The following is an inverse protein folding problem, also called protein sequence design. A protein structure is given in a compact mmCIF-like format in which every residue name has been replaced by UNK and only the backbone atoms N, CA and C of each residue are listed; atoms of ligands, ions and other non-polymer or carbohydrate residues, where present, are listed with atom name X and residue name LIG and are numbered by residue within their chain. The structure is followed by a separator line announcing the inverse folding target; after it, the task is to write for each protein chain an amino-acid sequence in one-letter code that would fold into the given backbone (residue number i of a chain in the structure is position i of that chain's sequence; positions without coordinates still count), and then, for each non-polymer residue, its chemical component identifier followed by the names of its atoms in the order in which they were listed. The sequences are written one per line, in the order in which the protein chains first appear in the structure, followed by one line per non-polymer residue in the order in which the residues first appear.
data_IF_205250861441
#
_entry.id   IF_205250861441
#
_cell.length_a   1.000
_cell.length_b   1.000
_cell.length_c   1.000
_cell.angle_alpha   90.00
_cell.angle_beta   90.00
_cell.angle_gamma   90.00
#
_symmetry.space_group_name_H-M   'P 1'
#
loop_
_entity.id
_entity.type
_entity.pdbx_description
1 polymer ?
2 non-polymer ?
3 non-polymer ?
4 water ?
#
# COMPACT_ATOMS: atom_id res chain seq x y z
N UNK A 1 9.33 1.76 -17.55
CA UNK A 1 9.03 3.17 -17.18
C UNK A 1 8.46 3.22 -15.79
N UNK A 2 8.61 4.36 -15.13
CA UNK A 2 8.22 4.43 -13.75
C UNK A 2 6.74 4.88 -13.58
N UNK A 3 5.82 4.01 -13.99
CA UNK A 3 4.40 4.18 -13.69
C UNK A 3 3.95 3.20 -12.63
N UNK A 4 3.14 3.68 -11.69
CA UNK A 4 2.77 2.93 -10.50
C UNK A 4 1.53 3.57 -9.92
N UNK A 5 0.85 2.84 -9.05
CA UNK A 5 -0.33 3.34 -8.33
C UNK A 5 -0.22 2.94 -6.88
N UNK A 6 -0.94 3.64 -6.02
CA UNK A 6 -0.96 3.33 -4.61
C UNK A 6 -2.22 2.55 -4.28
N UNK A 7 -2.07 1.49 -3.48
CA UNK A 7 -3.18 0.79 -2.86
C UNK A 7 -3.16 1.20 -1.39
N UNK A 8 -4.11 2.04 -0.97
CA UNK A 8 -4.19 2.37 0.44
C UNK A 8 -4.81 1.22 1.18
N UNK A 9 -4.27 0.91 2.35
CA UNK A 9 -4.75 -0.22 3.10
C UNK A 9 -5.10 0.21 4.51
N UNK A 10 -5.38 1.50 4.70
CA UNK A 10 -5.74 2.04 6.02
C UNK A 10 -6.97 1.32 6.57
N UNK A 11 -7.84 0.84 5.68
CA UNK A 11 -9.09 0.20 6.10
C UNK A 11 -8.98 -1.31 6.10
N UNK A 12 -7.74 -1.81 6.05
CA UNK A 12 -7.45 -3.24 6.08
C UNK A 12 -6.25 -3.41 7.03
N UNK A 13 -5.03 -3.23 6.50
CA UNK A 13 -3.80 -3.28 7.30
C UNK A 13 -3.93 -2.32 8.50
N UNK A 14 -4.43 -1.11 8.23
CA UNK A 14 -4.59 -0.09 9.29
C UNK A 14 -5.58 -0.53 10.36
N UNK A 15 -6.53 -1.39 10.04
CA UNK A 15 -7.44 -1.89 11.07
C UNK A 15 -6.70 -2.80 12.06
N UNK A 16 -5.53 -3.28 11.65
CA UNK A 16 -4.75 -4.21 12.46
C UNK A 16 -3.82 -3.45 13.38
N UNK A 17 -3.78 -2.14 13.21
CA UNK A 17 -3.14 -1.24 14.17
C UNK A 17 -3.74 -1.42 15.57
N UNK A 18 -2.88 -1.46 16.59
CA UNK A 18 -3.29 -1.66 17.97
C UNK A 18 -4.52 -0.81 18.37
N UNK A 19 -4.46 0.48 18.07
CA UNK A 19 -5.46 1.40 18.54
C UNK A 19 -6.56 1.70 17.50
N UNK A 20 -6.57 1.01 16.37
CA UNK A 20 -7.62 1.24 15.38
C UNK A 20 -8.98 0.67 15.83
N UNK A 21 -10.01 1.51 15.75
CA UNK A 21 -11.38 1.07 16.04
C UNK A 21 -12.30 1.91 15.19
N UNK A 22 -12.32 1.60 13.90
CA UNK A 22 -13.00 2.45 12.94
C UNK A 22 -14.50 2.12 12.91
N UNK A 23 -15.34 3.14 13.09
CA UNK A 23 -16.79 3.00 12.84
C UNK A 23 -16.98 2.99 11.33
N UNK A 24 -18.12 2.48 10.89
CA UNK A 24 -18.50 2.54 9.50
C UNK A 24 -18.34 3.96 8.99
N UNK A 25 -18.72 4.94 9.80
CA UNK A 25 -18.57 6.34 9.37
C UNK A 25 -17.15 6.82 9.29
N UNK A 26 -16.30 6.34 10.21
CA UNK A 26 -14.86 6.64 10.16
C UNK A 26 -14.29 6.18 8.79
N UNK A 27 -14.62 4.93 8.43
CA UNK A 27 -14.13 4.32 7.19
C UNK A 27 -14.59 5.13 5.98
N UNK A 28 -15.88 5.51 5.97
CA UNK A 28 -16.43 6.25 4.82
C UNK A 28 -15.72 7.58 4.68
N UNK A 29 -15.52 8.26 5.81
CA UNK A 29 -14.81 9.52 5.81
C UNK A 29 -13.37 9.34 5.26
N UNK A 30 -12.68 8.29 5.70
CA UNK A 30 -11.29 8.03 5.24
C UNK A 30 -11.32 7.76 3.74
N UNK A 31 -12.22 6.89 3.32
CA UNK A 31 -12.30 6.48 1.91
C UNK A 31 -12.57 7.66 1.00
N UNK A 32 -13.53 8.52 1.39
CA UNK A 32 -13.87 9.69 0.59
C UNK A 32 -12.70 10.65 0.52
N UNK A 33 -12.01 10.83 1.64
CA UNK A 33 -10.84 11.73 1.67
C UNK A 33 -9.69 11.20 0.78
N UNK A 34 -9.49 9.88 0.78
CA UNK A 34 -8.47 9.24 -0.08
C UNK A 34 -8.84 9.35 -1.55
N UNK A 35 -10.15 9.28 -1.81
CA UNK A 35 -10.62 9.38 -3.17
C UNK A 35 -10.44 10.79 -3.67
N UNK A 36 -10.74 11.79 -2.83
CA UNK A 36 -10.48 13.18 -3.20
C UNK A 36 -8.99 13.41 -3.48
N UNK A 37 -8.14 12.83 -2.64
CA UNK A 37 -6.69 12.91 -2.80
C UNK A 37 -6.21 12.33 -4.15
N UNK A 38 -6.91 11.31 -4.65
CA UNK A 38 -6.53 10.72 -5.97
C UNK A 38 -6.03 9.28 -5.89
N UNK A 39 -6.10 8.67 -4.70
CA UNK A 39 -5.57 7.33 -4.45
C UNK A 39 -6.28 6.33 -5.35
N UNK A 40 -5.56 5.38 -5.94
CA UNK A 40 -6.17 4.55 -7.00
C UNK A 40 -6.95 3.37 -6.48
N UNK A 41 -6.54 2.85 -5.32
CA UNK A 41 -7.20 1.69 -4.75
C UNK A 41 -7.33 1.86 -3.27
N UNK A 42 -8.39 1.28 -2.74
CA UNK A 42 -8.66 1.28 -1.31
C UNK A 42 -8.99 -0.13 -0.95
N UNK A 43 -8.15 -0.70 -0.09
CA UNK A 43 -8.25 -2.10 0.27
C UNK A 43 -8.91 -2.17 1.64
N UNK A 44 -9.77 -3.18 1.81
CA UNK A 44 -10.60 -3.28 3.01
C UNK A 44 -10.55 -4.67 3.63
N UNK A 45 -10.68 -4.72 4.95
CA UNK A 45 -10.68 -5.97 5.71
C UNK A 45 -11.58 -7.01 5.10
N UNK A 46 -11.20 -8.27 5.24
CA UNK A 46 -11.94 -9.38 4.67
C UNK A 46 -13.41 -9.38 5.17
N UNK A 47 -14.37 -9.58 4.26
CA UNK A 47 -15.77 -9.54 4.71
C UNK A 47 -16.07 -10.67 5.70
N UNK A 48 -15.32 -11.77 5.60
CA UNK A 48 -15.46 -12.93 6.48
C UNK A 48 -15.08 -12.66 7.96
N UNK A 49 -14.39 -11.55 8.25
CA UNK A 49 -13.96 -11.27 9.63
C UNK A 49 -15.13 -11.20 10.66
N UNK A 50 -16.21 -10.52 10.29
CA UNK A 50 -17.35 -10.29 11.18
C UNK A 50 -18.50 -9.78 10.31
N UNK A 51 -19.75 -9.78 10.85
CA UNK A 51 -20.86 -9.20 10.08
C UNK A 51 -20.61 -7.72 9.78
N UNK A 52 -20.00 -7.00 10.71
CA UNK A 52 -19.64 -5.61 10.46
C UNK A 52 -18.53 -5.37 9.41
N UNK A 53 -17.58 -6.30 9.27
CA UNK A 53 -16.55 -6.15 8.23
C UNK A 53 -17.21 -6.29 6.86
N UNK A 54 -18.09 -7.28 6.74
CA UNK A 54 -18.88 -7.50 5.52
C UNK A 54 -19.67 -6.25 5.11
N UNK A 55 -20.44 -5.71 6.05
CA UNK A 55 -21.22 -4.48 5.83
C UNK A 55 -20.36 -3.31 5.38
N UNK A 56 -19.26 -3.08 6.10
CA UNK A 56 -18.32 -2.04 5.72
C UNK A 56 -17.77 -2.23 4.31
N UNK A 57 -17.43 -3.46 3.95
CA UNK A 57 -16.95 -3.75 2.59
C UNK A 57 -18.04 -3.40 1.57
N UNK A 58 -19.26 -3.87 1.84
CA UNK A 58 -20.44 -3.63 1.00
C UNK A 58 -20.68 -2.13 0.78
N UNK A 59 -20.66 -1.36 1.86
CA UNK A 59 -20.84 0.09 1.81
C UNK A 59 -19.70 0.77 1.03
N UNK A 60 -18.46 0.50 1.44
CA UNK A 60 -17.31 1.13 0.80
C UNK A 60 -17.24 0.84 -0.70
N UNK A 61 -17.56 -0.38 -1.09
CA UNK A 61 -17.52 -0.78 -2.48
C UNK A 61 -18.63 -0.11 -3.32
N UNK A 62 -19.66 0.38 -2.61
CA UNK A 62 -20.82 0.98 -3.26
C UNK A 62 -20.89 2.51 -3.13
N UNK A 63 -19.86 3.10 -2.52
CA UNK A 63 -19.77 4.54 -2.34
C UNK A 63 -19.78 5.36 -3.61
N UNK A 64 -19.63 4.70 -4.76
CA UNK A 64 -19.42 5.40 -6.02
C UNK A 64 -18.11 6.17 -6.13
N UNK A 65 -17.05 5.70 -5.42
CA UNK A 65 -15.72 6.35 -5.52
C UNK A 65 -15.06 6.12 -6.86
N UNK A 66 -14.20 7.04 -7.27
CA UNK A 66 -13.35 6.85 -8.45
C UNK A 66 -12.30 5.73 -8.18
N UNK A 67 -11.70 5.71 -6.99
CA UNK A 67 -10.83 4.62 -6.52
C UNK A 67 -11.52 3.27 -6.58
N UNK A 68 -10.78 2.22 -6.95
CA UNK A 68 -11.34 0.86 -6.90
C UNK A 68 -11.26 0.37 -5.48
N UNK A 69 -12.32 -0.30 -5.04
CA UNK A 69 -12.35 -0.84 -3.70
C UNK A 69 -12.10 -2.32 -3.80
N UNK A 70 -11.15 -2.82 -3.00
CA UNK A 70 -10.72 -4.20 -3.15
C UNK A 70 -10.62 -4.81 -1.76
N UNK A 71 -10.89 -6.10 -1.66
CA UNK A 71 -10.79 -6.73 -0.37
C UNK A 71 -9.75 -7.84 -0.36
N UNK A 72 -9.21 -8.05 0.84
CA UNK A 72 -8.10 -8.92 1.07
C UNK A 72 -8.63 -10.14 1.77
N UNK A 73 -8.54 -11.30 1.12
CA UNK A 73 -8.98 -12.56 1.72
C UNK A 73 -7.89 -13.65 1.69
N UNK A 74 -7.99 -14.62 2.61
CA UNK A 74 -7.29 -15.89 2.47
C UNK A 74 -7.72 -16.52 1.15
N UNK A 75 -6.79 -17.23 0.51
CA UNK A 75 -7.06 -17.88 -0.76
C UNK A 75 -7.85 -19.17 -0.54
N UNK A 76 -9.16 -19.00 -0.34
CA UNK A 76 -10.11 -20.09 -0.06
C UNK A 76 -11.40 -19.91 -0.86
N UNK A 77 -12.06 -21.01 -1.20
CA UNK A 77 -13.36 -20.95 -1.88
C UNK A 77 -14.44 -20.29 -1.02
N UNK A 78 -14.45 -20.65 0.27
CA UNK A 78 -15.31 -20.06 1.29
C UNK A 78 -15.34 -18.55 1.10
N UNK A 79 -14.17 -17.93 1.33
CA UNK A 79 -14.05 -16.49 1.42
C UNK A 79 -14.26 -15.78 0.08
N UNK A 80 -13.94 -16.47 -1.01
CA UNK A 80 -14.12 -15.92 -2.34
C UNK A 80 -15.59 -15.56 -2.58
N UNK A 81 -16.49 -16.52 -2.27
CA UNK A 81 -17.95 -16.37 -2.42
C UNK A 81 -18.45 -15.10 -1.71
N UNK A 82 -18.22 -15.05 -0.41
CA UNK A 82 -18.46 -13.86 0.40
C UNK A 82 -17.91 -12.58 -0.23
N UNK A 83 -16.67 -12.64 -0.75
CA UNK A 83 -16.02 -11.48 -1.35
C UNK A 83 -16.71 -10.96 -2.61
N UNK A 84 -17.01 -11.82 -3.56
CA UNK A 84 -17.67 -11.33 -4.76
C UNK A 84 -19.06 -10.75 -4.44
N UNK A 85 -19.80 -11.43 -3.54
CA UNK A 85 -21.14 -10.97 -3.14
C UNK A 85 -21.14 -9.55 -2.56
N UNK A 86 -20.00 -9.08 -2.04
CA UNK A 86 -19.93 -7.72 -1.49
C UNK A 86 -19.88 -6.61 -2.54
N UNK A 87 -19.73 -6.95 -3.80
CA UNK A 87 -19.58 -5.94 -4.86
C UNK A 87 -18.24 -5.24 -4.99
N UNK A 88 -17.21 -5.70 -4.28
CA UNK A 88 -15.84 -5.11 -4.43
C UNK A 88 -15.40 -5.13 -5.90
N UNK A 89 -14.58 -4.16 -6.30
CA UNK A 89 -14.04 -4.10 -7.66
C UNK A 89 -12.79 -4.99 -7.83
N UNK A 90 -12.17 -5.37 -6.73
CA UNK A 90 -11.01 -6.26 -6.78
C UNK A 90 -10.97 -7.21 -5.60
N UNK A 91 -10.40 -8.39 -5.81
CA UNK A 91 -10.09 -9.30 -4.70
C UNK A 91 -8.57 -9.63 -4.65
N UNK A 92 -7.95 -9.37 -3.50
CA UNK A 92 -6.51 -9.60 -3.24
C UNK A 92 -6.38 -10.90 -2.48
N UNK A 93 -6.10 -11.98 -3.20
CA UNK A 93 -5.81 -13.25 -2.54
C UNK A 93 -4.44 -13.27 -1.85
N UNK A 94 -4.44 -13.84 -0.65
CA UNK A 94 -3.21 -14.16 0.07
C UNK A 94 -3.19 -15.66 0.32
N UNK A 95 -2.24 -16.36 -0.31
CA UNK A 95 -1.97 -17.76 0.05
C UNK A 95 -1.02 -17.76 1.26
N UNK A 96 -1.55 -18.14 2.43
CA UNK A 96 -0.83 -18.04 3.69
C UNK A 96 0.27 -19.08 3.79
N UNK A 97 1.23 -18.87 4.70
CA UNK A 97 2.45 -19.69 4.75
C UNK A 97 2.30 -21.17 5.17
N UNK A 98 1.10 -21.73 4.96
CA UNK A 98 0.83 -23.18 5.12
C UNK A 98 0.33 -23.85 3.80
N UNK A 99 1.25 -24.26 2.91
CA UNK A 99 2.69 -24.01 3.03
C UNK A 99 3.15 -23.00 1.98
N UNK A 106 5.53 -30.70 3.63
CA UNK A 106 6.07 -29.39 3.29
C UNK A 106 5.30 -28.74 2.16
N UNK A 107 6.04 -28.20 1.19
CA UNK A 107 5.46 -27.52 0.01
C UNK A 107 5.28 -28.48 -1.19
N UNK A 108 4.02 -28.77 -1.53
CA UNK A 108 3.67 -29.57 -2.72
C UNK A 108 3.10 -28.61 -3.77
N UNK A 109 3.90 -28.34 -4.81
CA UNK A 109 3.70 -27.15 -5.66
C UNK A 109 2.58 -27.22 -6.70
N UNK A 110 2.43 -28.35 -7.42
CA UNK A 110 1.29 -28.39 -8.35
C UNK A 110 -0.06 -28.39 -7.61
N UNK A 111 -0.07 -28.85 -6.36
CA UNK A 111 -1.26 -28.83 -5.52
C UNK A 111 -1.61 -27.38 -5.17
N UNK A 112 -0.64 -26.67 -4.58
CA UNK A 112 -0.73 -25.24 -4.33
C UNK A 112 -1.23 -24.49 -5.58
N UNK A 113 -0.64 -24.80 -6.73
CA UNK A 113 -1.06 -24.20 -8.00
C UNK A 113 -2.54 -24.53 -8.32
N UNK A 114 -2.93 -25.79 -8.16
CA UNK A 114 -4.32 -26.25 -8.37
C UNK A 114 -5.32 -25.50 -7.46
N UNK A 115 -5.01 -25.48 -6.17
CA UNK A 115 -5.82 -24.83 -5.16
C UNK A 115 -6.00 -23.32 -5.41
N UNK A 116 -4.93 -22.65 -5.83
CA UNK A 116 -5.00 -21.23 -6.18
C UNK A 116 -5.83 -21.00 -7.45
N UNK A 117 -5.54 -21.76 -8.50
CA UNK A 117 -6.23 -21.63 -9.79
C UNK A 117 -7.73 -21.86 -9.69
N UNK A 118 -8.14 -22.59 -8.64
CA UNK A 118 -9.53 -22.98 -8.45
C UNK A 118 -10.30 -21.77 -7.90
N UNK A 119 -9.81 -21.24 -6.78
CA UNK A 119 -10.34 -20.02 -6.19
C UNK A 119 -10.41 -18.92 -7.23
N UNK A 120 -9.33 -18.73 -8.00
CA UNK A 120 -9.27 -17.75 -9.10
C UNK A 120 -10.30 -18.03 -10.19
N UNK A 121 -10.50 -19.30 -10.51
CA UNK A 121 -11.46 -19.72 -11.54
C UNK A 121 -12.90 -19.42 -11.13
N UNK A 122 -13.26 -19.75 -9.89
CA UNK A 122 -14.57 -19.37 -9.36
C UNK A 122 -14.87 -17.87 -9.55
N UNK A 123 -13.92 -17.02 -9.14
CA UNK A 123 -14.09 -15.58 -9.26
C UNK A 123 -14.29 -15.11 -10.70
N UNK A 124 -13.56 -15.70 -11.66
CA UNK A 124 -13.73 -15.33 -13.07
C UNK A 124 -15.14 -15.70 -13.54
N UNK A 125 -15.57 -16.89 -13.11
CA UNK A 125 -16.92 -17.42 -13.37
C UNK A 125 -17.96 -16.43 -12.83
N UNK A 126 -17.92 -16.23 -11.51
CA UNK A 126 -18.95 -15.53 -10.75
C UNK A 126 -18.90 -14.01 -10.84
N UNK A 127 -17.77 -13.43 -11.25
CA UNK A 127 -17.64 -11.97 -11.33
C UNK A 127 -16.53 -11.55 -12.31
N UNK A 128 -16.72 -11.85 -13.61
CA UNK A 128 -15.62 -11.67 -14.58
C UNK A 128 -15.00 -10.27 -14.65
N UNK A 129 -15.66 -9.25 -14.08
CA UNK A 129 -15.09 -7.92 -14.15
C UNK A 129 -14.28 -7.54 -12.88
N UNK A 130 -14.27 -8.43 -11.89
CA UNK A 130 -13.47 -8.19 -10.69
C UNK A 130 -11.98 -8.46 -10.97
N UNK A 131 -11.13 -7.53 -10.54
CA UNK A 131 -9.67 -7.69 -10.64
C UNK A 131 -9.12 -8.64 -9.59
N UNK A 132 -8.36 -9.63 -10.01
CA UNK A 132 -7.82 -10.62 -9.07
C UNK A 132 -6.31 -10.45 -8.89
N UNK A 133 -5.87 -10.29 -7.64
CA UNK A 133 -4.45 -10.33 -7.30
C UNK A 133 -4.13 -11.59 -6.49
N UNK A 134 -2.99 -12.22 -6.80
CA UNK A 134 -2.48 -13.36 -6.02
C UNK A 134 -1.15 -13.02 -5.33
N UNK A 135 -1.07 -13.23 -4.02
CA UNK A 135 0.16 -13.12 -3.23
C UNK A 135 0.37 -14.38 -2.40
N UNK A 136 1.63 -14.81 -2.28
CA UNK A 136 2.02 -15.76 -1.24
C UNK A 136 2.55 -14.95 -0.05
N UNK A 137 2.17 -15.36 1.16
CA UNK A 137 2.62 -14.67 2.37
C UNK A 137 4.12 -14.88 2.60
N UNK A 138 4.77 -13.88 3.20
CA UNK A 138 6.19 -13.94 3.54
C UNK A 138 7.00 -14.31 2.29
N UNK A 139 6.78 -13.51 1.24
CA UNK A 139 7.27 -13.77 -0.09
C UNK A 139 8.81 -13.77 -0.16
N UNK A 140 9.45 -12.91 0.62
CA UNK A 140 10.90 -12.70 0.49
C UNK A 140 11.66 -13.78 1.25
N UNK A 141 10.97 -14.46 2.15
CA UNK A 141 11.57 -15.58 2.91
C UNK A 141 11.16 -16.98 2.43
N UNK A 142 10.30 -17.07 1.41
CA UNK A 142 9.94 -18.37 0.83
C UNK A 142 11.09 -18.88 -0.06
N UNK A 143 11.24 -20.18 -0.16
CA UNK A 143 12.21 -20.72 -1.08
C UNK A 143 11.90 -20.24 -2.52
N UNK A 144 12.89 -19.66 -3.17
CA UNK A 144 12.64 -18.87 -4.37
C UNK A 144 12.22 -19.66 -5.61
N UNK A 145 12.77 -20.85 -5.81
CA UNK A 145 12.40 -21.66 -6.97
C UNK A 145 10.90 -22.01 -6.93
N UNK A 146 10.42 -22.44 -5.77
CA UNK A 146 9.02 -22.82 -5.61
C UNK A 146 8.10 -21.61 -5.71
N UNK A 147 8.53 -20.49 -5.13
CA UNK A 147 7.77 -19.25 -5.19
C UNK A 147 7.56 -18.84 -6.65
N UNK A 148 8.66 -18.81 -7.42
CA UNK A 148 8.61 -18.38 -8.80
C UNK A 148 7.80 -19.37 -9.61
N UNK A 149 7.88 -20.65 -9.25
CA UNK A 149 7.14 -21.70 -9.93
C UNK A 149 5.61 -21.46 -9.78
N UNK A 150 5.19 -21.16 -8.55
CA UNK A 150 3.77 -20.85 -8.25
C UNK A 150 3.34 -19.57 -8.98
N UNK A 151 4.12 -18.49 -8.85
CA UNK A 151 3.76 -17.22 -9.50
C UNK A 151 3.67 -17.31 -11.00
N UNK A 152 4.57 -18.10 -11.59
CA UNK A 152 4.64 -18.22 -13.02
C UNK A 152 3.42 -18.93 -13.57
N UNK A 153 2.94 -19.93 -12.82
CA UNK A 153 1.82 -20.74 -13.23
C UNK A 153 0.48 -20.01 -13.00
N UNK A 154 0.42 -19.20 -11.95
CA UNK A 154 -0.80 -18.53 -11.56
C UNK A 154 -0.99 -17.24 -12.37
N UNK A 155 0.12 -16.62 -12.79
CA UNK A 155 0.10 -15.29 -13.38
C UNK A 155 -0.74 -15.12 -14.67
N UNK A 156 -0.81 -16.14 -15.52
CA UNK A 156 -1.67 -15.99 -16.70
C UNK A 156 -3.16 -15.82 -16.35
N UNK A 157 -3.54 -16.13 -15.11
CA UNK A 157 -4.93 -16.15 -14.71
C UNK A 157 -5.32 -14.98 -13.86
N UNK A 158 -4.35 -14.11 -13.53
CA UNK A 158 -4.60 -13.02 -12.60
C UNK A 158 -4.25 -11.69 -13.22
N UNK A 159 -4.73 -10.61 -12.63
CA UNK A 159 -4.37 -9.25 -13.05
C UNK A 159 -3.06 -8.76 -12.43
N UNK A 160 -2.70 -9.33 -11.29
CA UNK A 160 -1.63 -8.81 -10.49
C UNK A 160 -1.11 -9.91 -9.58
N UNK A 161 0.18 -9.89 -9.26
CA UNK A 161 0.72 -10.75 -8.22
C UNK A 161 1.33 -9.82 -7.23
N UNK A 162 1.37 -10.20 -5.97
CA UNK A 162 2.02 -9.36 -5.02
C UNK A 162 3.13 -10.07 -4.26
N UNK A 163 3.99 -9.26 -3.65
CA UNK A 163 5.04 -9.73 -2.75
C UNK A 163 4.80 -9.01 -1.43
N UNK A 164 4.95 -9.74 -0.32
CA UNK A 164 4.70 -9.19 1.03
C UNK A 164 5.94 -9.40 1.92
N UNK A 165 6.58 -8.31 2.35
CA UNK A 165 7.60 -8.39 3.40
C UNK A 165 6.86 -8.35 4.74
N UNK A 166 6.30 -9.49 5.12
CA UNK A 166 5.34 -9.65 6.23
C UNK A 166 5.96 -9.31 7.62
N UNK A 167 7.22 -9.67 7.81
CA UNK A 167 7.87 -9.51 9.11
C UNK A 167 8.77 -8.24 9.15
N UNK A 168 8.83 -7.52 8.04
CA UNK A 168 9.59 -6.29 7.93
C UNK A 168 11.10 -6.44 8.03
N UNK A 169 11.66 -7.46 7.37
CA UNK A 169 13.11 -7.74 7.42
C UNK A 169 13.79 -7.74 6.04
N UNK A 170 13.01 -7.64 4.97
CA UNK A 170 13.63 -7.61 3.64
C UNK A 170 14.53 -6.38 3.49
N UNK A 171 15.58 -6.52 2.69
CA UNK A 171 16.52 -5.44 2.46
C UNK A 171 16.23 -4.86 1.07
N UNK A 172 16.64 -3.61 0.83
CA UNK A 172 16.29 -3.00 -0.46
C UNK A 172 16.81 -3.76 -1.70
N UNK A 173 17.99 -4.34 -1.59
CA UNK A 173 18.57 -5.01 -2.75
C UNK A 173 17.98 -6.38 -2.97
N UNK A 174 17.60 -7.05 -1.89
CA UNK A 174 16.80 -8.26 -1.96
C UNK A 174 15.43 -8.01 -2.62
N UNK A 175 14.77 -6.91 -2.24
CA UNK A 175 13.46 -6.60 -2.82
C UNK A 175 13.62 -6.31 -4.31
N UNK A 176 14.60 -5.49 -4.66
CA UNK A 176 14.87 -5.19 -6.07
C UNK A 176 15.08 -6.47 -6.89
N UNK A 177 15.95 -7.34 -6.40
CA UNK A 177 16.26 -8.60 -7.08
C UNK A 177 15.04 -9.53 -7.26
N UNK A 178 14.25 -9.72 -6.21
CA UNK A 178 13.14 -10.65 -6.27
C UNK A 178 12.02 -10.12 -7.17
N UNK A 179 11.73 -8.82 -7.09
CA UNK A 179 10.78 -8.19 -8.01
C UNK A 179 11.21 -8.35 -9.47
N UNK A 180 12.51 -8.17 -9.77
CA UNK A 180 13.07 -8.40 -11.13
C UNK A 180 12.86 -9.81 -11.64
N UNK A 181 13.15 -10.81 -10.78
CA UNK A 181 12.89 -12.23 -11.08
C UNK A 181 11.39 -12.51 -11.31
N UNK A 182 10.53 -11.99 -10.43
CA UNK A 182 9.08 -12.13 -10.63
C UNK A 182 8.65 -11.51 -11.98
N UNK A 183 9.11 -10.30 -12.28
CA UNK A 183 8.77 -9.66 -13.54
C UNK A 183 9.21 -10.54 -14.73
N UNK A 184 10.41 -11.12 -14.63
CA UNK A 184 10.93 -12.01 -15.68
C UNK A 184 10.02 -13.20 -15.95
N UNK A 185 9.51 -13.84 -14.90
CA UNK A 185 8.66 -15.03 -15.10
C UNK A 185 7.16 -14.76 -15.36
N UNK A 186 6.64 -13.62 -14.89
CA UNK A 186 5.22 -13.31 -15.12
C UNK A 186 4.99 -12.55 -16.43
N UNK A 187 6.05 -11.98 -16.99
CA UNK A 187 5.94 -11.18 -18.22
C UNK A 187 5.51 -9.73 -17.99
N UNK A 188 5.40 -8.92 -19.07
CA UNK A 188 5.14 -7.47 -18.95
C UNK A 188 3.69 -7.06 -18.63
N UNK A 189 2.74 -7.98 -18.82
CA UNK A 189 1.32 -7.70 -18.69
C UNK A 189 0.85 -7.71 -17.22
N UNK A 190 1.22 -8.75 -16.47
CA UNK A 190 0.72 -8.92 -15.11
C UNK A 190 1.29 -7.84 -14.22
N UNK A 191 0.44 -7.23 -13.39
CA UNK A 191 0.93 -6.14 -12.56
C UNK A 191 1.62 -6.74 -11.36
N UNK A 192 2.45 -5.95 -10.70
CA UNK A 192 3.20 -6.43 -9.55
C UNK A 192 3.07 -5.46 -8.37
N UNK A 193 2.59 -5.98 -7.27
CA UNK A 193 2.30 -5.21 -6.07
C UNK A 193 3.30 -5.51 -4.95
N UNK A 194 3.73 -4.48 -4.22
CA UNK A 194 4.62 -4.67 -3.07
C UNK A 194 3.97 -4.16 -1.79
N UNK A 195 4.05 -4.97 -0.74
CA UNK A 195 3.54 -4.67 0.61
C UNK A 195 4.68 -4.89 1.57
N UNK A 196 5.07 -3.88 2.32
CA UNK A 196 6.20 -4.09 3.21
C UNK A 196 6.07 -3.50 4.60
N UNK A 197 6.38 -4.30 5.60
CA UNK A 197 6.40 -3.80 6.95
C UNK A 197 7.63 -2.99 7.29
N UNK A 198 7.55 -2.19 8.36
CA UNK A 198 8.63 -1.23 8.67
C UNK A 198 9.52 -1.59 9.88
N UNK A 199 9.54 -2.87 10.26
CA UNK A 199 10.25 -3.27 11.49
C UNK A 199 11.74 -2.92 11.47
N UNK A 200 12.31 -2.87 10.26
CA UNK A 200 13.72 -2.59 10.15
C UNK A 200 13.98 -1.25 9.43
N UNK A 201 12.94 -0.42 9.36
CA UNK A 201 13.04 0.94 8.79
C UNK A 201 13.20 0.99 7.28
N UNK A 202 12.78 -0.07 6.59
CA UNK A 202 13.02 -0.21 5.15
C UNK A 202 11.73 -0.21 4.30
N UNK A 203 10.57 0.07 4.91
CA UNK A 203 9.32 0.04 4.11
C UNK A 203 9.27 1.02 2.97
N UNK A 204 9.76 2.24 3.15
CA UNK A 204 9.77 3.18 2.07
C UNK A 204 10.85 2.88 1.00
N UNK A 205 12.07 2.64 1.45
CA UNK A 205 13.18 2.27 0.59
C UNK A 205 12.85 1.07 -0.26
N UNK A 206 12.29 0.03 0.35
CA UNK A 206 11.87 -1.20 -0.33
C UNK A 206 10.78 -1.00 -1.41
N UNK A 207 9.78 -0.18 -1.08
CA UNK A 207 8.73 0.18 -2.01
C UNK A 207 9.34 0.84 -3.23
N UNK A 208 10.26 1.75 -2.99
CA UNK A 208 10.93 2.46 -4.05
C UNK A 208 11.76 1.53 -4.95
N UNK A 209 12.57 0.66 -4.33
CA UNK A 209 13.37 -0.33 -5.08
C UNK A 209 12.46 -1.30 -5.83
N UNK A 210 11.32 -1.66 -5.23
CA UNK A 210 10.32 -2.50 -5.90
C UNK A 210 9.86 -1.87 -7.22
N UNK A 211 9.51 -0.57 -7.19
CA UNK A 211 9.16 0.16 -8.39
C UNK A 211 10.28 0.22 -9.42
N UNK A 212 11.51 0.53 -8.98
CA UNK A 212 12.65 0.53 -9.90
C UNK A 212 12.84 -0.82 -10.61
N UNK A 213 12.47 -1.90 -9.93
CA UNK A 213 12.60 -3.26 -10.43
C UNK A 213 11.41 -3.67 -11.32
N UNK A 214 10.39 -2.83 -11.41
CA UNK A 214 9.20 -3.10 -12.25
C UNK A 214 7.85 -3.25 -11.54
N UNK A 215 7.82 -3.07 -10.22
CA UNK A 215 6.55 -3.09 -9.51
C UNK A 215 5.68 -1.91 -9.93
N UNK A 216 4.38 -2.17 -10.00
CA UNK A 216 3.42 -1.21 -10.51
C UNK A 216 2.46 -0.71 -9.41
N UNK A 217 2.47 -1.35 -8.23
CA UNK A 217 1.51 -1.00 -7.16
C UNK A 217 2.22 -1.08 -5.84
N UNK A 218 2.03 -0.06 -4.99
CA UNK A 218 2.64 -0.05 -3.65
C UNK A 218 1.52 0.11 -2.60
N UNK A 219 1.51 -0.76 -1.58
CA UNK A 219 0.58 -0.62 -0.44
C UNK A 219 1.09 0.45 0.53
N UNK A 220 0.22 1.40 0.90
CA UNK A 220 0.55 2.38 1.98
C UNK A 220 -0.62 2.43 2.99
N UNK A 221 -0.38 2.96 4.18
CA UNK A 221 -1.48 3.36 5.03
C UNK A 221 -1.11 4.77 5.48
N UNK A 222 -2.10 5.57 5.82
CA UNK A 222 -1.86 6.91 6.33
C UNK A 222 -1.09 6.73 7.64
N UNK A 223 -0.04 7.53 7.79
CA UNK A 223 0.89 7.45 8.92
C UNK A 223 1.56 6.08 9.11
N UNK A 224 1.34 5.16 8.17
CA UNK A 224 1.95 3.83 8.24
C UNK A 224 1.35 2.90 9.27
N UNK A 225 0.16 3.23 9.78
CA UNK A 225 -0.49 2.38 10.76
C UNK A 225 -0.73 0.98 10.23
N UNK A 226 -0.57 -0.01 11.12
CA UNK A 226 -0.73 -1.42 10.76
C UNK A 226 -0.30 -2.30 11.92
N UNK A 227 -0.21 -3.61 11.68
CA UNK A 227 0.37 -4.52 12.70
C UNK A 227 1.71 -3.96 13.10
N UNK A 228 2.04 -4.06 14.39
CA UNK A 228 3.34 -3.65 14.93
C UNK A 228 3.64 -2.18 14.57
N UNK A 229 4.84 -1.85 14.08
CA UNK A 229 5.09 -0.47 13.70
C UNK A 229 4.56 -0.12 12.29
N UNK A 230 3.86 -1.06 11.68
CA UNK A 230 3.10 -0.78 10.46
C UNK A 230 3.87 -0.96 9.17
N UNK A 231 3.32 -0.37 8.11
CA UNK A 231 3.83 -0.53 6.75
C UNK A 231 4.24 0.80 6.13
N UNK A 232 4.56 0.79 4.84
CA UNK A 232 4.98 2.00 4.10
C UNK A 232 3.97 3.12 4.34
N UNK A 233 4.41 4.24 4.94
CA UNK A 233 3.46 5.33 5.15
C UNK A 233 3.24 6.16 3.89
N UNK A 234 1.97 6.52 3.68
CA UNK A 234 1.62 7.34 2.54
C UNK A 234 2.52 8.56 2.38
N UNK A 235 2.66 9.35 3.43
CA UNK A 235 3.42 10.59 3.28
C UNK A 235 4.91 10.38 3.01
N UNK A 236 5.52 9.45 3.74
CA UNK A 236 6.97 9.24 3.52
C UNK A 236 7.19 8.69 2.11
N UNK A 237 6.28 7.85 1.65
CA UNK A 237 6.35 7.31 0.28
C UNK A 237 6.23 8.40 -0.78
N UNK A 238 5.33 9.36 -0.55
CA UNK A 238 5.18 10.44 -1.50
C UNK A 238 6.33 11.36 -1.47
N UNK A 239 6.89 11.60 -0.28
CA UNK A 239 8.10 12.39 -0.21
C UNK A 239 9.21 11.71 -1.04
N UNK A 240 9.35 10.40 -0.87
CA UNK A 240 10.37 9.65 -1.63
C UNK A 240 10.15 9.78 -3.16
N UNK A 241 8.91 9.56 -3.59
CA UNK A 241 8.61 9.57 -5.04
C UNK A 241 8.63 10.95 -5.63
N UNK A 242 8.20 11.94 -4.85
CA UNK A 242 8.16 13.31 -5.33
C UNK A 242 9.52 13.82 -5.71
N UNK A 243 10.55 13.48 -4.95
CA UNK A 243 11.92 13.96 -5.23
C UNK A 243 12.44 13.40 -6.55
N UNK A 244 11.93 12.24 -6.96
CA UNK A 244 12.38 11.57 -8.16
C UNK A 244 11.48 11.83 -9.40
N UNK A 245 10.16 11.92 -9.17
CA UNK A 245 9.20 12.15 -10.27
C UNK A 245 8.24 13.29 -9.89
N UNK A 246 8.75 14.51 -9.70
CA UNK A 246 7.86 15.51 -9.11
C UNK A 246 6.62 15.85 -9.98
N UNK A 247 6.79 15.95 -11.30
CA UNK A 247 5.68 16.22 -12.21
C UNK A 247 4.58 15.17 -12.08
N UNK A 248 4.98 13.91 -12.21
CA UNK A 248 4.08 12.79 -12.14
C UNK A 248 3.29 12.74 -10.84
N UNK A 249 3.98 12.91 -9.71
CA UNK A 249 3.36 12.79 -8.39
C UNK A 249 2.40 13.96 -8.13
N UNK A 250 2.81 15.15 -8.52
CA UNK A 250 1.94 16.26 -8.26
C UNK A 250 0.70 16.28 -9.16
N UNK A 251 0.81 15.70 -10.36
CA UNK A 251 -0.32 15.48 -11.29
C UNK A 251 -1.32 14.45 -10.73
N UNK A 252 -0.78 13.38 -10.14
CA UNK A 252 -1.60 12.26 -9.70
C UNK A 252 -2.47 12.53 -8.46
N UNK A 253 -1.96 13.36 -7.55
CA UNK A 253 -2.53 13.45 -6.20
C UNK A 253 -2.67 14.88 -5.77
N UNK A 254 -3.62 15.13 -4.86
CA UNK A 254 -3.77 16.46 -4.26
C UNK A 254 -2.87 16.54 -3.05
N UNK A 255 -1.61 16.84 -3.30
CA UNK A 255 -0.54 16.69 -2.29
C UNK A 255 -0.77 17.60 -1.07
N UNK A 256 -1.33 18.79 -1.32
CA UNK A 256 -1.62 19.74 -0.24
C UNK A 256 -2.64 19.17 0.76
N UNK A 257 -3.32 18.07 0.43
CA UNK A 257 -4.22 17.38 1.39
C UNK A 257 -3.53 16.50 2.42
N UNK A 258 -2.22 16.31 2.28
CA UNK A 258 -1.52 15.37 3.18
C UNK A 258 -1.65 15.70 4.67
N UNK A 259 -1.41 16.95 5.09
CA UNK A 259 -1.63 17.29 6.50
C UNK A 259 -2.97 16.84 7.07
N UNK A 260 -4.05 17.01 6.30
CA UNK A 260 -5.39 16.69 6.80
C UNK A 260 -5.62 15.19 6.84
N UNK A 261 -5.04 14.45 5.90
CA UNK A 261 -5.15 13.00 5.94
C UNK A 261 -4.43 12.49 7.18
N UNK A 262 -3.22 12.97 7.42
CA UNK A 262 -2.45 12.57 8.60
C UNK A 262 -3.16 12.94 9.92
N UNK A 263 -3.69 14.17 10.01
CA UNK A 263 -4.45 14.60 11.21
C UNK A 263 -5.71 13.76 11.44
N UNK A 264 -6.46 13.54 10.38
CA UNK A 264 -7.67 12.75 10.48
C UNK A 264 -7.43 11.39 11.15
N UNK A 265 -6.47 10.64 10.61
CA UNK A 265 -6.16 9.30 11.12
C UNK A 265 -5.53 9.36 12.51
N UNK A 266 -4.58 10.28 12.73
CA UNK A 266 -4.03 10.48 14.07
C UNK A 266 -5.16 10.70 15.11
N UNK A 267 -6.12 11.58 14.77
CA UNK A 267 -7.27 11.88 15.61
C UNK A 267 -8.06 10.59 15.89
N UNK A 268 -8.40 9.85 14.85
CA UNK A 268 -9.21 8.65 15.00
C UNK A 268 -8.58 7.49 15.78
N UNK A 269 -7.25 7.31 15.66
CA UNK A 269 -6.61 6.17 16.35
C UNK A 269 -5.98 6.57 17.68
N UNK A 270 -6.03 7.86 17.99
CA UNK A 270 -5.58 8.39 19.28
C UNK A 270 -4.07 8.46 19.42
N UNK A 271 -3.38 8.88 18.36
CA UNK A 271 -1.93 9.09 18.43
C UNK A 271 -1.61 10.55 18.09
N UNK A 272 -0.43 11.01 18.51
CA UNK A 272 0.12 12.24 17.99
C UNK A 272 0.94 11.91 16.72
N UNK A 273 0.86 12.79 15.73
CA UNK A 273 1.77 12.75 14.60
C UNK A 273 3.20 12.84 15.14
N UNK A 274 4.05 11.83 14.82
CA UNK A 274 5.46 11.83 15.29
C UNK A 274 6.12 13.17 15.02
N UNK A 275 6.93 13.65 15.96
CA UNK A 275 7.62 14.93 15.81
C UNK A 275 8.47 15.01 14.52
N UNK A 276 8.96 13.86 14.06
CA UNK A 276 9.80 13.80 12.89
C UNK A 276 9.07 13.13 11.72
N UNK A 277 7.74 13.09 11.79
CA UNK A 277 7.01 12.44 10.71
C UNK A 277 7.27 13.18 9.40
N UNK A 278 7.41 12.40 8.33
CA UNK A 278 7.65 12.94 6.99
C UNK A 278 6.67 14.04 6.64
N UNK A 279 7.22 15.17 6.20
CA UNK A 279 6.45 16.30 5.68
C UNK A 279 5.58 17.01 6.73
N UNK A 280 4.72 16.27 7.43
CA UNK A 280 3.73 16.83 8.37
C UNK A 280 4.16 16.84 9.86
N UNK A 281 5.30 16.24 10.18
CA UNK A 281 5.78 16.23 11.57
C UNK A 281 6.21 17.63 11.96
N UNK A 282 5.99 17.96 13.23
CA UNK A 282 6.38 19.25 13.83
C UNK A 282 7.69 19.79 13.29
N UNK A 283 8.60 18.87 13.03
CA UNK A 283 9.98 19.21 12.78
C UNK A 283 10.46 19.04 11.32
N UNK A 284 9.58 18.50 10.47
CA UNK A 284 9.94 18.10 9.10
C UNK A 284 10.68 19.17 8.27
N UNK A 285 10.39 20.45 8.50
CA UNK A 285 11.05 21.54 7.79
C UNK A 285 11.79 22.55 8.68
N UNK A 286 12.32 22.09 9.82
CA UNK A 286 13.02 23.04 10.71
C UNK A 286 14.53 23.12 10.49
N UNK A 287 15.03 24.34 10.35
CA UNK A 287 16.44 24.63 10.07
C UNK A 287 17.05 25.43 11.20
N UNK A 288 18.28 25.10 11.56
CA UNK A 288 18.91 25.69 12.74
C UNK A 288 20.36 26.12 12.53
N UNK A 289 21.19 25.23 11.96
CA UNK A 289 22.62 25.51 11.75
C UNK A 289 22.82 26.83 10.99
N UNK A 290 23.74 27.66 11.48
CA UNK A 290 24.01 28.97 10.90
C UNK A 290 24.32 28.93 9.40
N UNK A 291 25.14 27.96 8.99
CA UNK A 291 25.57 27.81 7.59
C UNK A 291 24.44 27.28 6.69
N UNK A 292 23.41 26.69 7.31
CA UNK A 292 22.17 26.29 6.64
C UNK A 292 21.24 27.50 6.41
N UNK A 293 21.00 28.27 7.48
CA UNK A 293 20.15 29.46 7.45
C UNK A 293 20.65 30.51 6.46
N UNK A 294 21.98 30.68 6.41
CA UNK A 294 22.61 31.64 5.49
C UNK A 294 22.46 31.22 4.02
N UNK A 295 22.17 29.94 3.80
CA UNK A 295 21.90 29.41 2.46
C UNK A 295 20.42 29.50 2.09
N UNK A 296 19.53 29.28 3.07
CA UNK A 296 18.06 29.38 2.90
C UNK A 296 17.57 30.79 2.52
N UNK A 297 18.34 31.82 2.89
CA UNK A 297 18.02 33.21 2.50
C UNK A 297 18.34 33.52 1.03
N UNK A 298 19.44 32.97 0.52
CA UNK A 298 19.79 33.09 -0.91
C UNK A 298 18.94 32.13 -1.75
N UNK A 299 18.62 30.96 -1.18
CA UNK A 299 17.84 29.92 -1.85
C UNK A 299 17.29 28.89 -0.84
N UNK A 300 15.95 28.91 -0.58
CA UNK A 300 15.27 27.97 0.32
C UNK A 300 15.54 26.49 -0.02
N UNK A 301 15.79 26.22 -1.29
CA UNK A 301 16.08 24.86 -1.82
C UNK A 301 17.37 24.25 -1.31
N UNK A 302 18.32 25.08 -0.85
CA UNK A 302 19.69 24.64 -0.58
C UNK A 302 19.79 23.47 0.41
N UNK A 303 18.86 23.44 1.37
CA UNK A 303 18.76 22.36 2.34
C UNK A 303 17.36 21.83 2.47
N UNK A 304 16.59 21.93 1.38
CA UNK A 304 15.25 21.37 1.36
C UNK A 304 15.14 20.38 0.21
N UNK A 305 14.68 19.17 0.52
CA UNK A 305 14.49 18.09 -0.44
C UNK A 305 13.34 18.38 -1.40
N UNK A 306 12.30 19.03 -0.88
CA UNK A 306 11.08 19.38 -1.62
C UNK A 306 10.49 20.64 -0.94
N UNK A 307 9.68 21.43 -1.68
CA UNK A 307 9.03 22.63 -1.12
C UNK A 307 7.89 22.29 -0.17
N UNK A 308 7.87 22.94 1.00
CA UNK A 308 6.81 22.67 1.98
C UNK A 308 5.40 23.07 1.49
N UNK A 309 5.30 24.13 0.68
CA UNK A 309 3.99 24.59 0.19
C UNK A 309 3.29 23.58 -0.72
N UNK A 310 4.09 22.81 -1.46
CA UNK A 310 3.60 21.69 -2.28
C UNK A 310 2.76 20.72 -1.46
N UNK A 311 3.17 20.48 -0.21
CA UNK A 311 2.42 19.58 0.64
C UNK A 311 1.53 20.30 1.64
N UNK A 312 1.37 21.61 1.49
CA UNK A 312 0.51 22.40 2.37
C UNK A 312 1.06 22.67 3.76
N UNK A 313 2.38 22.75 3.90
CA UNK A 313 3.03 23.06 5.19
C UNK A 313 4.01 24.24 5.02
N UNK A 314 4.72 24.60 6.10
CA UNK A 314 5.70 25.71 6.11
C UNK A 314 7.00 25.30 6.80
N UNK A 315 8.11 25.92 6.41
CA UNK A 315 9.39 25.75 7.11
C UNK A 315 9.45 26.57 8.41
N UNK A 316 10.32 26.15 9.32
CA UNK A 316 10.64 26.94 10.52
C UNK A 316 12.13 27.27 10.53
N UNK A 317 12.46 28.53 10.79
CA UNK A 317 13.86 28.91 10.98
C UNK A 317 14.14 29.15 12.47
N UNK A 318 15.19 28.50 12.99
CA UNK A 318 15.61 28.68 14.39
C UNK A 318 16.91 29.50 14.42
N UNK A 319 16.73 30.82 14.41
CA UNK A 319 17.81 31.77 14.27
C UNK A 319 18.50 32.10 15.60
N UNK A 320 17.77 31.92 16.70
CA UNK A 320 18.33 32.13 18.04
C UNK A 320 18.80 30.81 18.67
#
# INVERSE_FOLDING_TARGET
MREWKIIDSTLREGEQFEKANFSTQDKVEIAKALDEFGIEYIEVTTPVASPQSRKDAEVLASLGLKAKVVTHIQCRLDAAKVAVETGVQGIDLLFGTSKYLRAPHGRDIPRIIEEAKEVIAYIREAAPHVEVRFSAEDTFRSEEQDLLAVYEAVAPYVDRVGLADTVGVATPRQVYALVREVRRVVGPRVDIEFHGHNDTGCAIANAYEAIEAGATHVDTTILGIGERNGITPLGGFLARMYTLQPEYVRRKYKLEMLPELDRMVARMVGVEIPFNNYITGETAFSHKAGMHLKAIYINPEAYEPYPPEVFGVKRKLIIASRLTGRHAIKARAEELGLHYGEEELHRVTQHIKALADRGQLTLEELDRILREWITAHHHHHH
#
